data_IF_199328723698
#
_entry.id   IF_199328723698
#
_cell.length_a   1.000
_cell.length_b   1.000
_cell.length_c   1.000
_cell.angle_alpha   90.00
_cell.angle_beta   90.00
_cell.angle_gamma   90.00
#
_symmetry.space_group_name_H-M   'P 1'
#
loop_
_entity.id
_entity.type
_entity.pdbx_description
1 polymer ?
#
# COMPACT_ATOMS: atom_id res chain seq x y z
N UNK A 1 0.37 8.54 4.82
CA UNK A 1 0.60 9.29 6.07
C UNK A 1 1.85 8.53 6.88
N UNK A 2 3.43 9.01 6.76
CA UNK A 2 4.45 7.88 7.32
C UNK A 2 5.27 8.75 8.25
N UNK A 3 5.75 8.52 9.14
CA UNK A 3 6.70 8.51 10.36
C UNK A 3 6.08 9.66 11.69
N UNK A 4 5.06 8.77 11.84
CA UNK A 4 4.03 9.24 12.79
C UNK A 4 4.16 8.95 14.07
N UNK A 5 4.77 9.26 15.35
CA UNK A 5 5.47 9.06 16.16
C UNK A 5 4.42 8.76 17.42
N UNK A 6 3.48 9.48 17.29
CA UNK A 6 2.31 9.25 18.89
C UNK A 6 0.90 9.17 18.11
N UNK A 7 0.08 9.57 19.41
CA UNK A 7 -1.75 9.29 18.98
C UNK A 7 -1.55 10.94 18.85
N UNK A 8 -1.27 11.75 18.74
CA UNK A 8 -1.55 13.57 18.98
C UNK A 8 -0.72 13.90 16.82
N UNK A 9 0.24 12.97 16.93
CA UNK A 9 0.54 13.02 15.40
C UNK A 9 -0.43 12.59 14.73
N UNK A 10 -0.89 11.58 14.63
CA UNK A 10 -1.67 10.34 13.75
C UNK A 10 -3.63 11.44 13.81
N UNK A 11 -3.79 12.10 15.10
CA UNK A 11 -5.44 13.37 15.27
C UNK A 11 -4.80 14.25 14.29
N UNK A 12 -3.77 15.16 14.02
CA UNK A 12 -3.52 16.05 13.76
C UNK A 12 -3.34 15.56 12.42
N UNK A 13 -3.06 14.60 11.84
CA UNK A 13 -2.85 14.40 10.28
C UNK A 13 -3.92 13.89 9.82
N UNK A 14 -5.18 13.28 10.19
CA UNK A 14 -6.60 12.90 10.00
C UNK A 14 -7.10 14.07 9.94
N UNK A 15 -7.02 15.45 10.49
CA UNK A 15 -7.93 16.36 10.71
C UNK A 15 -7.33 17.13 9.33
N UNK A 16 -6.20 17.79 8.97
CA UNK A 16 -5.32 18.03 8.27
C UNK A 16 -5.55 17.67 6.76
N UNK A 17 -5.71 16.14 6.66
CA UNK A 17 -6.19 15.17 4.97
C UNK A 17 -7.13 15.46 5.04
N UNK A 18 -8.39 15.06 5.82
CA UNK A 18 -10.01 15.49 5.42
C UNK A 18 -10.14 16.61 5.07
N UNK A 19 -9.71 17.95 5.90
CA UNK A 19 -9.95 19.21 5.31
C UNK A 19 -9.36 19.66 3.61
N UNK A 20 -7.78 19.03 3.87
CA UNK A 20 -7.22 18.81 2.42
C UNK A 20 -8.42 18.36 1.46
N UNK A 21 -8.63 17.36 1.16
CA UNK A 21 -9.65 16.29 0.34
C UNK A 21 -11.05 17.19 0.31
N UNK A 22 -11.50 17.52 1.48
CA UNK A 22 -12.76 18.57 1.08
C UNK A 22 -12.57 19.58 0.23
N UNK A 23 -11.40 20.25 0.62
CA UNK A 23 -11.06 21.49 -0.16
C UNK A 23 -11.23 21.24 -1.24
N UNK A 24 -10.41 20.25 -1.86
CA UNK A 24 -10.27 19.91 -3.47
C UNK A 24 -11.37 19.05 -4.50
N UNK A 25 -12.17 18.23 -3.65
CA UNK A 25 -12.90 17.03 -3.68
C UNK A 25 -13.95 17.40 -2.62
N UNK A 26 -15.01 18.42 -2.63
CA UNK A 26 -16.01 18.43 -1.77
C UNK A 26 -17.22 17.49 -1.75
N UNK A 27 -17.70 16.95 -2.97
CA UNK A 27 -17.82 15.74 -2.65
C UNK A 27 -17.92 14.10 -2.38
N UNK A 28 -16.56 14.18 -2.27
CA UNK A 28 -15.68 12.89 -1.15
C UNK A 28 -16.88 12.66 -0.22
N UNK A 29 -16.93 11.38 -0.49
CA UNK A 29 -17.60 11.03 0.76
C UNK A 29 -16.29 9.61 1.33
N UNK A 30 -16.09 10.19 2.62
CA UNK A 30 -14.76 9.31 2.79
C UNK A 30 -15.13 8.46 4.79
N UNK A 31 -15.26 7.32 4.43
CA UNK A 31 -15.25 6.49 5.59
C UNK A 31 -14.85 6.34 6.66
N UNK A 32 -13.58 6.91 6.54
CA UNK A 32 -12.01 6.84 7.54
C UNK A 32 -11.10 6.64 7.28
N UNK A 33 -9.73 6.17 7.80
CA UNK A 33 -8.59 6.15 7.49
C UNK A 33 -8.21 5.27 8.29
N UNK A 34 -7.02 3.88 7.52
CA UNK A 34 -6.52 3.09 8.10
C UNK A 34 -5.36 3.33 8.81
N UNK A 35 -5.27 2.98 10.28
CA UNK A 35 -3.98 3.57 11.07
C UNK A 35 -3.11 2.34 11.61
N UNK A 36 -1.81 1.66 11.03
CA UNK A 36 -1.09 0.66 11.35
C UNK A 36 0.07 1.05 12.04
N UNK A 37 0.95 0.28 12.60
CA UNK A 37 1.91 0.39 12.92
C UNK A 37 2.91 0.65 12.13
N UNK A 38 3.95 1.98 11.58
CA UNK A 38 4.73 1.54 11.20
C UNK A 38 6.01 0.43 11.47
N UNK A 39 6.39 0.11 10.72
CA UNK A 39 7.87 -0.87 10.48
C UNK A 39 8.87 0.05 10.30
N UNK A 40 9.71 -0.16 10.21
CA UNK A 40 11.34 0.50 10.48
C UNK A 40 11.97 -0.54 9.97
N UNK A 41 12.78 -0.55 9.26
CA UNK A 41 14.05 -1.87 8.40
C UNK A 41 13.18 -2.66 7.71
N UNK A 42 13.91 -3.71 7.31
CA UNK A 42 13.69 -5.28 6.64
C UNK A 42 13.91 -5.00 5.26
N UNK A 43 13.07 -6.47 4.36
CA UNK A 43 13.18 -5.92 3.00
C UNK A 43 11.52 -6.12 2.94
N UNK A 44 11.24 -4.92 1.46
CA UNK A 44 10.03 -4.50 1.18
C UNK A 44 10.08 -5.74 -0.08
N UNK A 45 8.34 -6.39 -0.03
CA UNK A 45 8.06 -7.07 -1.19
C UNK A 45 7.21 -7.34 -1.92
N UNK A 46 7.12 -7.54 -3.02
CA UNK A 46 5.48 -7.79 -3.86
C UNK A 46 5.42 -9.15 -4.29
N UNK A 47 4.04 -9.36 -3.43
CA UNK A 47 3.23 -10.41 -3.82
C UNK A 47 2.24 -10.29 -4.17
N UNK A 48 2.00 -10.62 -5.57
CA UNK A 48 0.69 -11.08 -6.24
C UNK A 48 0.01 -12.17 -6.53
N UNK A 49 -1.40 -12.41 -6.24
CA UNK A 49 -2.03 -13.71 -7.39
C UNK A 49 -3.26 -13.59 -8.42
N UNK A 50 -3.10 -14.55 -9.21
CA UNK A 50 -3.22 -13.96 -10.58
C UNK A 50 -3.73 -15.67 -10.67
N UNK A 51 -5.59 -15.65 -11.17
CA UNK A 51 -6.01 -16.83 -12.15
C UNK A 51 -5.59 -17.12 -13.10
N UNK A 52 -4.99 -17.95 -13.42
CA UNK A 52 -4.83 -17.60 -15.43
C UNK A 52 -5.84 -19.00 -15.72
N UNK A 53 -6.58 -18.77 -17.26
CA UNK A 53 -7.82 -19.85 -17.34
C UNK A 53 -6.96 -21.17 -18.00
N UNK A 54 -5.75 -21.31 -17.54
CA UNK A 54 -4.95 -22.12 -18.57
C UNK A 54 -4.23 -23.37 -17.61
N UNK A 55 -3.71 -22.80 -16.64
CA UNK A 55 -2.23 -22.71 -15.72
C UNK A 55 -3.50 -22.32 -14.39
N UNK A 56 -4.15 -22.15 -13.77
CA UNK A 56 -4.92 -22.29 -12.68
C UNK A 56 -3.71 -21.13 -11.96
N UNK A 57 -3.59 -21.08 -10.93
CA UNK A 57 -3.02 -19.83 -9.60
C UNK A 57 -1.53 -19.65 -10.38
N UNK A 58 -1.44 -18.57 -10.20
CA UNK A 58 -0.01 -18.27 -10.54
C UNK A 58 0.57 -16.76 -9.53
N UNK A 59 1.47 -17.19 -8.94
CA UNK A 59 2.37 -15.99 -8.18
C UNK A 59 2.96 -15.65 -8.30
N UNK A 60 3.01 -14.02 -8.17
CA UNK A 60 4.03 -13.06 -8.45
C UNK A 60 4.99 -12.48 -7.41
N UNK A 61 6.43 -12.94 -6.86
CA UNK A 61 7.24 -12.32 -6.33
C UNK A 61 8.15 -11.59 -6.10
N UNK A 62 8.53 -10.36 -5.64
CA UNK A 62 9.66 -9.62 -6.46
C UNK A 62 9.88 -8.74 -4.94
N UNK A 63 11.07 -7.92 -5.14
CA UNK A 63 11.18 -6.95 -4.50
C UNK A 63 10.55 -5.37 -4.20
N UNK A 64 9.91 -4.65 -3.34
CA UNK A 64 8.83 -4.30 -3.19
C UNK A 64 9.04 -2.73 -2.73
N UNK A 65 8.40 -1.82 -2.66
CA UNK A 65 8.63 0.00 -2.79
C UNK A 65 8.03 0.43 -4.22
N UNK A 66 8.58 1.83 -4.19
CA UNK A 66 7.95 2.13 -5.41
C UNK A 66 8.57 1.96 -6.65
N UNK A 67 9.63 1.57 -6.57
CA UNK A 67 10.82 1.16 -7.84
C UNK A 67 10.58 -0.15 -8.20
N UNK A 68 10.15 -0.49 -7.83
CA UNK A 68 9.68 -2.47 -8.38
C UNK A 68 9.49 -2.36 -9.56
N UNK A 69 9.10 -1.21 -9.96
CA UNK A 69 7.92 -1.66 -11.76
C UNK A 69 9.23 -1.06 -12.67
N UNK A 70 10.41 -0.39 -11.93
CA UNK A 70 11.83 0.08 -12.89
C UNK A 70 12.86 -0.74 -12.94
N UNK A 71 12.62 -2.51 -11.71
CA UNK A 71 14.02 -2.82 -11.56
C UNK A 71 13.87 -4.27 -12.55
N UNK A 72 12.67 -4.67 -12.73
CA UNK A 72 12.09 -5.62 -13.27
C UNK A 72 12.80 -7.41 -12.52
N UNK A 73 13.01 -6.72 -10.90
CA UNK A 73 13.33 -7.87 -10.06
C UNK A 73 11.83 -8.49 -9.46
N UNK A 74 11.26 -9.36 -10.59
CA UNK A 74 10.07 -10.19 -9.81
C UNK A 74 10.05 -11.95 -10.95
N UNK A 75 9.88 -12.45 -9.91
CA UNK A 75 9.67 -13.84 -10.30
C UNK A 75 8.37 -14.59 -9.89
N UNK A 76 7.68 -15.37 -11.11
CA UNK A 76 6.40 -15.80 -11.02
C UNK A 76 6.59 -17.49 -11.70
N UNK A 77 5.39 -17.95 -10.67
CA UNK A 77 5.41 -19.30 -10.97
C UNK A 77 3.93 -19.61 -10.86
N UNK A 78 3.70 -21.40 -11.69
CA UNK A 78 2.46 -21.67 -10.98
C UNK A 78 2.55 -22.23 -9.67
N UNK A 79 0.92 -21.78 -8.56
CA UNK A 79 0.85 -22.62 -7.50
C UNK A 79 0.03 -23.93 -7.33
N UNK A 80 0.46 -24.80 -6.50
CA UNK A 80 1.38 -24.63 -6.37
C UNK A 80 2.70 -25.32 -6.99
#
# INVERSE_FOLDING_TARGET
ILNLVDENSVRKKFDETIKKIHADFPKARIDGMLVQRMLSGGQEVIVGVRRDPQFGPLVLVGSGGVEVELQRDVSMGIAP
#
